data_IF_795459257582
#
_entry.id   IF_795459257582
#
_cell.length_a   1.000
_cell.length_b   1.000
_cell.length_c   1.000
_cell.angle_alpha   90.00
_cell.angle_beta   90.00
_cell.angle_gamma   90.00
#
_symmetry.space_group_name_H-M   'P 1'
#
loop_
_entity.id
_entity.type
_entity.pdbx_description
1 polymer ?
#
# COMPACT_ATOMS: atom_id res chain seq x y z
N UNK A 1 31.94 -2.32 1.47
CA UNK A 1 31.15 -2.75 3.08
C UNK A 1 30.80 -1.24 3.15
N UNK A 2 29.45 -1.52 3.87
CA UNK A 2 28.63 -0.23 4.31
C UNK A 2 29.62 0.14 5.75
N UNK A 3 29.75 2.04 6.49
CA UNK A 3 30.00 1.70 7.08
C UNK A 3 29.41 1.05 8.36
N UNK A 4 30.23 1.16 9.46
CA UNK A 4 29.70 0.87 10.78
C UNK A 4 28.59 1.59 11.21
N UNK A 5 27.04 1.00 11.32
CA UNK A 5 26.36 1.46 11.58
C UNK A 5 25.49 2.17 10.72
N UNK A 6 25.33 2.03 9.39
CA UNK A 6 24.78 2.22 8.68
C UNK A 6 23.47 2.16 8.69
N UNK A 7 22.29 2.71 8.31
CA UNK A 7 21.18 2.86 8.76
C UNK A 7 20.49 1.27 7.50
N UNK A 8 19.86 0.59 8.49
CA UNK A 8 19.13 -0.50 7.43
C UNK A 8 17.82 -0.20 6.68
N UNK A 9 17.70 -0.55 5.33
CA UNK A 9 16.55 -0.60 4.54
C UNK A 9 15.29 -0.85 4.92
N UNK A 10 14.11 -0.74 4.20
CA UNK A 10 12.79 -1.22 4.53
C UNK A 10 13.34 -3.01 5.04
N UNK A 11 12.07 -3.33 5.13
CA UNK A 11 12.46 -5.03 5.55
C UNK A 11 10.99 -5.04 5.73
N UNK A 12 10.47 -6.53 5.50
CA UNK A 12 9.18 -7.24 5.53
C UNK A 12 8.96 -7.18 6.95
N UNK A 13 8.02 -6.95 7.52
CA UNK A 13 7.21 -6.99 9.17
C UNK A 13 5.95 -7.26 9.03
N UNK A 14 5.12 -7.73 8.13
CA UNK A 14 4.11 -8.52 7.91
C UNK A 14 3.48 -8.89 6.29
N UNK A 15 2.77 -9.97 6.18
CA UNK A 15 2.10 -10.28 4.95
C UNK A 15 1.16 -11.15 5.18
N UNK A 16 0.17 -11.12 4.03
CA UNK A 16 -1.20 -11.97 3.87
C UNK A 16 -1.36 -12.06 2.86
N UNK A 17 -1.08 -13.43 1.99
CA UNK A 17 -1.58 -13.84 0.83
C UNK A 17 -3.20 -14.49 0.86
N UNK A 18 -4.07 -14.03 0.00
CA UNK A 18 -5.53 -15.03 -0.02
C UNK A 18 -5.24 -16.14 -0.14
N UNK A 19 -5.71 -17.20 0.64
CA UNK A 19 -6.10 -19.11 -0.14
C UNK A 19 -7.25 -18.73 -1.33
N UNK A 20 -8.32 -18.23 -0.53
CA UNK A 20 -9.52 -18.32 -1.43
C UNK A 20 -9.97 -16.71 -1.81
N UNK A 21 -11.46 -17.36 -2.18
CA UNK A 21 -12.22 -15.56 -2.36
C UNK A 21 -12.40 -14.70 -0.91
N UNK A 22 -12.22 -13.85 -1.33
CA UNK A 22 -13.08 -12.64 0.53
C UNK A 22 -12.69 -11.11 0.03
N UNK A 23 -13.02 -10.65 0.46
CA UNK A 23 -13.09 -9.04 0.77
C UNK A 23 -12.01 -8.02 1.70
N UNK A 24 -11.18 -8.71 2.53
CA UNK A 24 -10.52 -8.13 3.32
C UNK A 24 -9.26 -8.73 3.16
N UNK A 25 -7.93 -8.47 3.46
CA UNK A 25 -6.48 -9.00 3.24
C UNK A 25 -6.09 -8.16 4.88
N UNK A 26 -5.86 -9.21 6.12
CA UNK A 26 -5.77 -8.54 7.43
C UNK A 26 -3.71 -8.99 7.33
N UNK A 27 -3.27 -7.99 8.03
CA UNK A 27 -2.06 -7.80 8.41
C UNK A 27 -1.79 -7.30 9.98
N UNK A 28 -1.62 -7.93 10.73
CA UNK A 28 -1.62 -7.85 11.95
C UNK A 28 -0.25 -8.27 12.98
N UNK A 29 -0.36 -8.01 14.48
CA UNK A 29 1.04 -8.12 15.24
C UNK A 29 2.22 -7.37 14.16
N UNK A 30 2.01 -6.31 13.48
CA UNK A 30 3.36 -5.37 12.97
C UNK A 30 4.21 -5.24 14.29
N UNK A 31 5.30 -4.86 13.73
CA UNK A 31 6.55 -4.53 15.09
C UNK A 31 6.51 -3.32 15.27
N UNK A 32 6.68 -2.57 15.88
CA UNK A 32 6.94 -1.02 16.45
C UNK A 32 8.19 -0.40 15.45
N UNK A 33 7.24 0.08 14.19
CA UNK A 33 8.06 0.92 13.46
C UNK A 33 7.88 2.40 12.73
N UNK A 34 8.79 3.30 12.97
CA UNK A 34 8.56 4.51 12.75
C UNK A 34 7.98 5.31 11.52
N UNK A 35 8.05 4.37 10.08
CA UNK A 35 7.78 4.59 8.70
C UNK A 35 7.29 2.91 8.43
N UNK A 36 5.99 2.92 7.58
CA UNK A 36 5.78 2.04 7.10
C UNK A 36 5.59 1.88 5.86
N UNK A 37 5.97 0.91 4.83
CA UNK A 37 5.54 0.72 3.55
C UNK A 37 4.23 -0.40 2.87
N UNK A 38 3.09 0.26 2.71
CA UNK A 38 2.72 -1.12 1.95
C UNK A 38 2.61 -1.34 0.32
N UNK A 39 2.35 -2.43 0.05
CA UNK A 39 2.33 -3.16 -0.90
C UNK A 39 1.40 -4.15 -1.05
N UNK A 40 -0.01 -3.19 -2.16
CA UNK A 40 -0.84 -4.28 -2.25
C UNK A 40 -1.16 -4.40 -3.44
N UNK A 41 -1.32 -5.74 -4.32
CA UNK A 41 -1.21 -6.87 -5.35
C UNK A 41 -3.09 -7.52 -5.37
N UNK A 42 -4.21 -6.78 -5.43
CA UNK A 42 -5.35 -7.27 -5.86
C UNK A 42 -6.14 -8.01 -7.26
N UNK A 43 -6.37 -9.44 -7.26
CA UNK A 43 -6.60 -10.13 -8.40
C UNK A 43 -8.50 -10.11 -7.91
N UNK A 44 -9.18 -9.34 -9.35
CA UNK A 44 -10.38 -9.29 -8.97
C UNK A 44 -11.03 -10.96 -9.23
N UNK A 45 -12.22 -10.61 -9.07
CA UNK A 45 -13.03 -12.50 -9.38
C UNK A 45 -13.65 -12.31 -10.89
N UNK A 46 -13.45 -10.99 -11.55
CA UNK A 46 -13.90 -10.73 -13.08
C UNK A 46 -15.71 -10.46 -13.30
N UNK A 47 -15.96 -10.62 -11.86
CA UNK A 47 -17.46 -9.98 -12.84
C UNK A 47 -17.89 -8.74 -11.89
N UNK A 48 -17.20 -7.95 -11.14
CA UNK A 48 -17.83 -6.89 -10.36
C UNK A 48 -16.62 -5.92 -10.54
N UNK A 49 -16.67 -4.57 -10.01
CA UNK A 49 -15.73 -4.07 -9.30
C UNK A 49 -15.01 -4.35 -8.36
N UNK A 50 -14.04 -3.63 -7.91
CA UNK A 50 -13.33 -4.08 -6.79
C UNK A 50 -12.47 -2.53 -6.16
N UNK A 51 -12.37 -1.94 -4.71
CA UNK A 51 -11.72 -1.27 -4.54
C UNK A 51 -10.58 -1.58 -3.47
N UNK A 52 -9.48 -0.21 -3.73
CA UNK A 52 -8.47 -0.67 -2.64
C UNK A 52 -8.99 0.51 -1.67
N UNK A 53 -9.37 0.35 -0.10
CA UNK A 53 -9.61 0.98 0.85
C UNK A 53 -8.91 0.16 1.74
N UNK A 54 -8.26 1.12 2.94
CA UNK A 54 -7.39 0.94 4.13
C UNK A 54 -7.99 1.20 5.40
N UNK A 55 -8.13 -0.08 5.94
CA UNK A 55 -8.23 0.89 7.59
C UNK A 55 -6.74 -0.02 8.54
N UNK A 56 -6.54 0.68 9.64
CA UNK A 56 -5.78 0.71 10.67
C UNK A 56 -6.57 0.09 11.93
N UNK A 57 -5.32 -0.41 12.34
CA UNK A 57 -6.08 -0.09 14.22
C UNK A 57 -4.57 -0.54 15.09
N UNK A 58 -4.82 -0.59 16.05
CA UNK A 58 -3.98 -1.60 17.34
C UNK A 58 -4.18 -2.66 17.43
N UNK A 59 -4.13 -3.67 17.97
CA UNK A 59 -4.75 -5.02 18.15
C UNK A 59 -5.78 -5.12 17.30
N UNK A 60 -6.74 -4.35 16.57
CA UNK A 60 -7.65 -4.76 15.98
C UNK A 60 -8.09 -3.55 14.97
N UNK A 61 -8.75 -3.92 14.01
CA UNK A 61 -8.99 -2.72 13.52
C UNK A 61 -10.06 -1.65 13.53
N UNK A 62 -9.41 -0.91 13.27
CA UNK A 62 -10.54 0.31 13.76
C UNK A 62 -11.19 0.85 12.65
N UNK A 63 -12.53 0.96 12.92
CA UNK A 63 -13.87 1.10 12.15
C UNK A 63 -14.82 2.38 12.42
N UNK A 64 -14.09 2.98 13.15
CA UNK A 64 -14.76 4.38 13.68
C UNK A 64 -14.61 5.43 12.55
N UNK A 65 -15.27 6.34 12.56
CA UNK A 65 -15.55 7.45 11.35
C UNK A 65 -14.47 8.49 11.79
N UNK A 66 -12.84 8.08 11.66
CA UNK A 66 -11.69 8.55 12.46
C UNK A 66 -10.63 9.02 11.17
N UNK A 67 -11.15 8.74 9.84
CA UNK A 67 -10.18 8.68 8.69
C UNK A 67 -10.38 9.79 7.75
N UNK A 68 -9.52 10.96 7.35
CA UNK A 68 -9.90 11.74 6.09
C UNK A 68 -8.79 11.29 5.30
N UNK A 69 -9.70 11.65 4.34
CA UNK A 69 -9.00 11.28 2.75
C UNK A 69 -9.38 12.52 1.47
N UNK A 70 -8.20 12.72 0.80
CA UNK A 70 -8.16 13.14 -0.40
C UNK A 70 -7.56 12.39 -1.51
N UNK A 71 -8.22 12.29 -2.92
CA UNK A 71 -8.22 11.73 -3.60
C UNK A 71 -8.16 11.77 -5.22
N UNK A 72 -7.30 11.87 -6.14
CA UNK A 72 -7.71 12.13 -7.38
C UNK A 72 -7.37 10.90 -8.25
N UNK A 73 -7.98 10.79 -9.49
CA UNK A 73 -7.71 9.91 -10.48
C UNK A 73 -7.27 10.47 -11.90
N UNK A 74 -6.36 9.29 -12.81
CA UNK A 74 -6.09 10.00 -13.91
C UNK A 74 -5.66 11.57 -13.54
N UNK A 75 -5.29 12.36 -13.00
CA UNK A 75 -5.27 13.25 -12.59
C UNK A 75 -5.77 14.10 -13.06
N UNK A 76 -7.35 13.83 -13.35
CA UNK A 76 -8.28 15.16 -12.41
C UNK A 76 -8.38 15.87 -11.64
N UNK A 77 -9.62 16.64 -11.35
CA UNK A 77 -9.67 17.51 -9.85
C UNK A 77 -9.72 16.42 -8.48
N UNK A 78 -8.80 16.87 -7.65
CA UNK A 78 -8.38 16.59 -6.25
C UNK A 78 -10.46 16.31 -5.56
N UNK A 79 -10.59 15.64 -5.42
CA UNK A 79 -12.05 14.83 -4.72
C UNK A 79 -11.67 14.74 -3.24
N UNK A 80 -12.06 15.79 -2.31
CA UNK A 80 -11.87 16.01 -0.89
C UNK A 80 -13.10 15.30 -0.44
N UNK A 81 -12.39 13.67 -0.35
CA UNK A 81 -13.77 12.64 -0.01
C UNK A 81 -13.50 12.74 1.65
N UNK A 82 -14.55 12.94 2.37
CA UNK A 82 -14.54 12.54 3.49
C UNK A 82 -13.59 12.75 4.78
N UNK A 83 -14.42 13.87 5.29
CA UNK A 83 -14.23 14.03 6.78
C UNK A 83 -15.18 12.76 7.80
N UNK A 84 -14.48 12.17 8.58
CA UNK A 84 -15.19 10.67 9.61
C UNK A 84 -15.40 9.64 8.75
N UNK A 85 -14.07 9.53 7.94
CA UNK A 85 -14.92 8.10 6.81
C UNK A 85 -14.60 7.09 7.98
N UNK A 86 -14.96 5.67 7.63
CA UNK A 86 -14.52 4.73 8.31
C UNK A 86 -13.35 3.64 7.87
N UNK A 87 -12.29 4.32 6.87
CA UNK A 87 -11.36 3.36 6.09
C UNK A 87 -10.59 5.12 5.44
N UNK A 88 -9.51 4.66 5.16
CA UNK A 88 -8.81 5.44 4.30
C UNK A 88 -9.45 5.24 2.64
N UNK A 89 -10.28 6.08 2.19
CA UNK A 89 -10.65 5.86 0.71
C UNK A 89 -9.12 6.22 0.00
N UNK A 90 -8.99 4.84 -1.48
CA UNK A 90 -8.12 5.26 -2.30
C UNK A 90 -8.14 4.64 -3.49
N UNK A 91 -9.61 5.36 -4.15
CA UNK A 91 -10.06 5.59 -5.39
C UNK A 91 -11.25 4.38 -5.62
N UNK A 92 -12.39 5.60 -6.15
CA UNK A 92 -13.25 4.57 -6.52
C UNK A 92 -13.37 3.74 -7.39
N UNK A 93 -13.98 2.74 -7.79
CA UNK A 93 -14.83 1.83 -8.57
C UNK A 93 -13.78 1.73 -9.95
N UNK A 94 -12.28 1.06 -9.80
CA UNK A 94 -11.91 0.35 -10.75
C UNK A 94 -12.55 -0.45 -11.51
N UNK A 95 -12.41 -0.44 -12.94
CA UNK A 95 -12.81 -1.72 -13.78
C UNK A 95 -13.42 -2.70 -13.53
N UNK A 96 -14.36 -3.10 -14.00
CA UNK A 96 -14.22 -4.89 -13.61
C UNK A 96 -13.35 -5.58 -14.30
N UNK A 97 -12.99 -6.62 -13.65
CA UNK A 97 -12.05 -7.81 -14.22
C UNK A 97 -10.33 -7.26 -14.26
N UNK A 98 -10.15 -5.83 -13.64
CA UNK A 98 -8.96 -4.96 -13.64
C UNK A 98 -7.93 -5.38 -12.13
N UNK A 99 -6.91 -5.64 -12.67
CA UNK A 99 -5.69 -6.14 -11.53
C UNK A 99 -5.24 -4.72 -10.77
N UNK A 100 -4.90 -4.56 -9.38
CA UNK A 100 -4.82 -3.30 -9.17
C UNK A 100 -3.37 -4.25 -7.99
N UNK A 101 -2.34 -2.05 -8.76
CA UNK A 101 -1.12 -2.26 -7.60
C UNK A 101 -1.32 -1.35 -7.04
N UNK A 102 -1.15 -1.59 -5.76
CA UNK A 102 -0.70 -0.05 -5.00
C UNK A 102 0.74 -0.19 -4.49
N UNK A 103 1.22 1.16 -3.75
CA UNK A 103 2.17 1.15 -2.73
C UNK A 103 2.05 2.80 -2.19
N UNK A 104 1.80 2.12 -0.61
CA UNK A 104 1.75 3.43 0.25
C UNK A 104 2.72 3.81 1.18
N UNK A 105 3.19 4.84 1.69
CA UNK A 105 4.05 5.21 2.79
C UNK A 105 3.16 6.08 3.91
N UNK A 106 3.66 5.37 5.13
CA UNK A 106 2.55 5.81 6.42
C UNK A 106 4.32 6.25 7.23
N UNK A 107 3.72 7.63 7.86
CA UNK A 107 4.40 8.33 9.41
C UNK A 107 3.34 7.42 10.64
N UNK A 108 4.25 6.74 11.10
CA UNK A 108 3.34 5.81 12.42
C UNK A 108 4.11 6.20 14.00
N UNK A 109 3.73 7.60 13.94
CA UNK A 109 4.33 8.41 15.68
C UNK A 109 3.41 8.16 16.39
N UNK A 110 3.53 7.37 17.79
CA UNK A 110 2.83 7.37 18.55
C UNK A 110 1.70 8.44 19.20
N UNK A 111 2.34 9.99 19.12
CA UNK A 111 2.00 10.70 19.96
C UNK A 111 1.07 11.61 18.42
N UNK A 112 0.97 11.37 17.35
CA UNK A 112 0.51 12.13 15.96
C UNK A 112 -0.56 11.47 15.45
N UNK A 113 -1.31 12.17 14.59
CA UNK A 113 -1.92 11.71 13.53
C UNK A 113 -1.43 11.06 12.40
N UNK A 114 -1.79 9.37 12.19
CA UNK A 114 -0.72 8.92 11.42
C UNK A 114 -1.00 9.29 9.53
N UNK A 115 -0.33 9.60 8.73
CA UNK A 115 -0.40 10.21 8.09
C UNK A 115 0.11 9.37 6.53
N UNK A 116 -0.86 8.86 5.74
CA UNK A 116 -0.36 7.50 4.59
C UNK A 116 -0.42 8.74 2.66
N UNK A 117 0.55 8.31 2.09
CA UNK A 117 0.42 8.67 0.95
C UNK A 117 0.54 7.23 0.41
N UNK A 118 -0.75 7.37 -1.05
CA UNK A 118 -1.03 6.22 -1.43
C UNK A 118 -0.92 6.25 -2.89
N UNK A 119 -0.46 5.38 -3.88
CA UNK A 119 -0.41 5.40 -4.85
C UNK A 119 -1.05 4.11 -5.45
N UNK A 120 -1.77 4.06 -6.67
CA UNK A 120 -2.28 2.89 -7.07
C UNK A 120 -2.92 2.95 -8.80
N UNK A 121 -2.22 2.12 -9.35
CA UNK A 121 -2.90 2.12 -10.53
C UNK A 121 -3.35 0.46 -10.78
N UNK A 122 -4.61 0.52 -12.01
CA UNK A 122 -4.99 -0.82 -12.34
C UNK A 122 -4.81 -0.85 -14.23
N UNK A 123 -4.93 -2.33 -14.48
CA UNK A 123 -5.37 -2.94 -15.85
C UNK A 123 -6.78 -2.33 -15.99
N UNK A 124 -6.90 -1.11 -17.36
CA UNK A 124 -8.24 -0.95 -17.10
C UNK A 124 -8.66 -1.93 -17.95
N UNK A 125 -7.94 -2.63 -19.59
CA UNK A 125 -8.27 -3.86 -20.10
C UNK A 125 -6.71 -4.50 -20.18
N UNK A 126 -6.50 -6.01 -20.88
CA UNK A 126 -5.40 -6.52 -21.55
C UNK A 126 -4.97 -5.57 -22.67
N UNK A 127 -3.55 -5.39 -22.81
CA UNK A 127 -2.60 -5.52 -24.02
C UNK A 127 -2.30 -3.56 -24.02
N UNK A 128 -1.36 -3.66 -24.91
CA UNK A 128 -1.13 -2.27 -24.78
C UNK A 128 -1.44 -1.02 -25.37
N UNK A 129 -2.78 -1.54 -25.97
CA UNK A 129 -3.82 -0.21 -26.62
C UNK A 129 -5.04 0.31 -25.46
N UNK A 130 -4.81 -0.08 -24.12
CA UNK A 130 -5.32 0.59 -23.05
C UNK A 130 -4.10 1.00 -22.01
N UNK A 131 -4.58 2.40 -22.03
CA UNK A 131 -4.06 2.82 -20.94
C UNK A 131 -4.27 2.34 -19.49
N UNK A 132 -3.19 2.59 -18.52
CA UNK A 132 -3.90 2.15 -16.69
C UNK A 132 -4.36 3.17 -16.29
N UNK A 133 -5.52 2.63 -15.65
CA UNK A 133 -5.59 3.92 -14.68
C UNK A 133 -5.00 4.06 -13.17
N UNK A 134 -4.51 5.07 -13.02
CA UNK A 134 -3.95 5.95 -12.02
C UNK A 134 -4.63 6.39 -11.07
N UNK A 135 -4.61 6.23 -9.65
CA UNK A 135 -5.48 6.55 -8.33
C UNK A 135 -3.97 7.34 -7.76
N UNK A 136 -4.08 8.48 -6.86
CA UNK A 136 -3.36 9.03 -5.76
C UNK A 136 -4.10 9.61 -4.87
N UNK A 137 -3.94 9.06 -3.68
CA UNK A 137 -4.03 9.34 -2.47
C UNK A 137 -3.45 10.11 -1.19
N UNK A 138 -3.86 10.88 -0.74
CA UNK A 138 -3.87 11.54 0.70
C UNK A 138 -4.75 11.41 1.95
N UNK A 139 -4.17 10.68 3.51
CA UNK A 139 -5.22 9.94 4.04
C UNK A 139 -4.24 10.46 5.27
N UNK A 140 -5.47 10.55 6.16
CA UNK A 140 -4.53 10.44 7.89
C UNK A 140 -6.23 9.33 8.66
N UNK A 141 -5.19 8.90 9.48
CA UNK A 141 -5.83 8.29 11.00
C UNK A 141 -5.42 8.95 12.06
N UNK A 142 -6.74 9.81 12.81
CA UNK A 142 -6.59 10.65 13.58
C UNK A 142 -6.24 10.37 15.03
N UNK A 143 -5.85 8.68 15.05
CA UNK A 143 -5.29 8.39 16.10
C UNK A 143 -4.05 9.05 16.79
N UNK A 144 -4.41 9.39 18.21
CA UNK A 144 -2.69 9.86 18.43
C UNK A 144 -2.22 9.50 19.60
N UNK A 145 -3.21 8.23 20.20
CA UNK A 145 -2.39 7.88 21.68
C UNK A 145 -1.68 6.35 21.43
N UNK A 146 -2.09 5.76 19.92
CA UNK A 146 -1.24 4.33 19.73
C UNK A 146 -0.29 4.61 18.38
N UNK A 147 0.43 3.68 17.84
CA UNK A 147 1.22 3.19 16.66
C UNK A 147 0.05 2.19 15.87
N UNK A 148 -0.01 2.51 14.71
CA UNK A 148 -0.42 1.13 14.33
C UNK A 148 0.66 0.05 14.26
N UNK A 149 -0.34 -1.39 14.79
CA UNK A 149 0.49 -2.89 14.48
C UNK A 149 -0.87 -3.82 13.93
N UNK A 150 -1.63 -2.99 12.94
CA UNK A 150 -2.74 -3.97 12.26
C UNK A 150 -3.12 -2.87 11.00
N UNK A 151 -3.24 -3.44 9.87
CA UNK A 151 -3.22 -3.01 8.25
C UNK A 151 -4.39 -3.91 7.55
N UNK A 152 -5.64 -3.50 7.43
CA UNK A 152 -6.46 -4.09 6.55
C UNK A 152 -6.45 -3.52 5.11
N UNK A 153 -6.53 -4.15 3.71
CA UNK A 153 -7.34 -3.57 2.93
C UNK A 153 -8.35 -4.23 2.23
N UNK A 154 -9.30 -3.13 2.29
CA UNK A 154 -10.58 -3.82 2.20
C UNK A 154 -11.75 -3.18 0.66
N UNK A 155 -12.06 -4.36 0.11
CA UNK A 155 -12.90 -3.91 -0.78
C UNK A 155 -14.61 -3.26 -0.38
N UNK A 156 -14.94 -2.39 -0.62
CA UNK A 156 -16.33 -2.25 -0.54
C UNK A 156 -17.24 -1.94 -2.06
N UNK A 157 -16.40 -3.12 -2.83
CA UNK A 157 -17.36 -2.81 -4.05
C UNK A 157 -18.11 -4.07 -4.39
N UNK A 158 -18.66 -4.25 -5.21
CA UNK A 158 -19.57 -5.73 -4.91
C UNK A 158 -18.59 -7.05 -5.57
N UNK A 159 -18.01 -6.90 -6.47
CA UNK A 159 -17.00 -7.75 -6.69
C UNK A 159 -16.17 -8.33 -5.08
N UNK A 160 -15.64 -8.70 -5.37
CA UNK A 160 -14.10 -9.97 -4.21
C UNK A 160 -12.80 -10.01 -4.83
N UNK A 161 -11.77 -9.66 -3.91
CA UNK A 161 -10.26 -10.60 -3.83
C UNK A 161 -10.47 -12.15 -4.52
N UNK A 162 -9.97 -12.71 -4.90
CA UNK A 162 -9.86 -13.96 -4.92
C UNK A 162 -8.07 -14.03 -4.60
N UNK A 163 -8.14 -15.59 -4.61
CA UNK A 163 -6.40 -16.39 -4.09
C UNK A 163 -5.64 -15.57 -4.86
N UNK A 164 -4.50 -15.33 -4.30
CA UNK A 164 -3.27 -14.97 -4.81
C UNK A 164 -3.30 -13.26 -4.53
N UNK A 165 -4.34 -12.95 -4.18
CA UNK A 165 -4.39 -11.67 -3.73
C UNK A 165 -3.38 -11.30 -2.37
N UNK A 166 -2.66 -9.80 -2.37
CA UNK A 166 -1.93 -9.96 -1.68
C UNK A 166 -1.54 -8.53 -1.42
N UNK A 167 -1.06 -8.66 0.27
CA UNK A 167 -0.85 -7.41 1.17
C UNK A 167 0.39 -7.72 2.02
N UNK A 168 1.80 -6.68 1.65
CA UNK A 168 2.51 -6.72 2.13
C UNK A 168 2.90 -5.38 3.25
N UNK A 169 3.54 -5.74 3.76
CA UNK A 169 3.71 -4.50 4.95
C UNK A 169 5.66 -4.80 5.36
N UNK A 170 5.98 -3.11 4.83
CA UNK A 170 7.55 -3.21 4.75
C UNK A 170 7.20 -2.29 6.17
N UNK A 171 8.52 -2.62 7.26
CA UNK A 171 9.11 -1.20 8.18
C UNK A 171 9.96 -0.80 8.30
N UNK A 172 10.14 0.57 8.96
CA UNK A 172 11.76 1.49 8.70
C UNK A 172 11.59 2.18 9.89
N UNK A 173 12.93 2.28 10.77
CA UNK A 173 13.13 3.17 11.76
C UNK A 173 14.42 3.50 11.42
N UNK A 174 14.57 4.94 11.96
CA UNK A 174 15.96 5.12 11.36
C UNK A 174 17.20 4.77 12.75
N UNK A 175 16.62 4.81 13.73
CA UNK A 175 17.55 3.67 14.97
C UNK A 175 17.65 2.41 14.40
N UNK A 176 16.92 1.68 13.32
CA UNK A 176 17.34 0.19 12.89
C UNK A 176 18.71 -0.05 12.22
N UNK A 177 19.54 -0.75 13.11
CA UNK A 177 20.55 -1.47 12.81
C UNK A 177 20.87 -2.22 12.12
N UNK A 178 21.43 -2.93 10.70
CA UNK A 178 21.49 -3.82 10.41
C UNK A 178 23.14 -4.61 9.95
N UNK A 179 23.37 -5.75 9.89
CA UNK A 179 24.74 -6.28 9.71
C UNK A 179 24.73 -6.33 8.35
N UNK A 180 23.47 -6.89 7.31
CA UNK A 180 23.72 -7.35 6.55
C UNK A 180 22.49 -5.97 5.30
N UNK A 181 23.58 -6.02 4.01
CA UNK A 181 22.34 -5.04 3.28
C UNK A 181 21.13 -5.65 2.55
N UNK A 182 20.10 -4.84 2.37
CA UNK A 182 18.88 -5.23 2.48
C UNK A 182 18.63 -5.44 0.57
N UNK A 183 19.57 -4.37 0.42
CA UNK A 183 19.58 -4.47 -1.19
C UNK A 183 20.60 -5.28 -1.34
N UNK A 184 20.66 -6.33 -2.74
CA UNK A 184 21.70 -7.02 -3.49
C UNK A 184 21.72 -6.44 -5.20
N UNK A 185 23.05 -6.59 -5.23
CA UNK A 185 23.19 -6.09 -6.85
C UNK A 185 22.95 -7.50 -7.16
N UNK A 186 21.87 -7.45 -8.24
CA UNK A 186 21.25 -8.67 -8.88
C UNK A 186 21.98 -9.00 -10.23
N UNK A 187 22.07 -8.06 -11.21
CA UNK A 187 23.14 -7.45 -12.06
C UNK A 187 23.60 -6.18 -12.52
N UNK A 188 24.49 -6.16 -12.88
CA UNK A 188 25.29 -4.98 -13.29
C UNK A 188 26.13 -5.38 -14.70
N UNK A 189 25.41 -3.63 -15.86
CA UNK A 189 26.44 -3.80 -17.30
C UNK A 189 27.17 -2.65 -17.12
N UNK A 190 28.07 -2.86 -17.46
CA UNK A 190 29.00 -1.98 -17.73
C UNK A 190 29.49 -1.61 -19.70
N UNK A 191 28.79 -0.26 -20.00
CA UNK A 191 29.15 -0.16 -21.41
C UNK A 191 30.36 -0.55 -22.11
N UNK A 192 30.48 -1.05 -22.95
CA UNK A 192 31.90 -1.05 -23.58
C UNK A 192 31.95 -0.02 -25.16
N UNK A 193 32.46 1.09 -25.41
CA UNK A 193 32.47 1.60 -26.59
C UNK A 193 31.02 2.62 -26.54
N UNK A 194 30.78 2.90 -28.00
CA UNK A 194 29.53 4.09 -28.04
C UNK A 194 28.46 2.86 -28.44
N UNK A 195 27.70 2.44 -27.31
CA UNK A 195 26.75 1.95 -27.77
C UNK A 195 25.31 2.24 -26.99
N UNK A 196 24.20 2.62 -27.47
CA UNK A 196 22.70 2.86 -26.70
C UNK A 196 22.33 2.18 -26.04
N UNK A 197 22.34 1.03 -26.05
CA UNK A 197 21.75 -0.30 -24.94
C UNK A 197 22.67 -0.84 -24.74
N UNK A 198 22.07 -1.11 -22.68
CA UNK A 198 22.76 -1.40 -22.09
C UNK A 198 21.84 -3.04 -21.02
#
# INVERSE_FOLDING_TARGET
>A
SLPSGSVGGWHEIGRTTLGSTGDTIDVAGLADKRYLMILGHTIPDGTSKIQHNYRVGTGTIDTSSIYATRYSQDGGTDIATGINQNASLLGSGIEQGAEMFGVGYISNLASKEKLIQYHINSQSSAGATAVPIRGEAVSKWTNTSNIMDTIQLINSEVGSYVSGSELVVLGWDPEDTHTTNFWEELASVTASGSSDTL
#
